data_IF_255803302829
#
_entry.id   IF_255803302829
#
_cell.length_a   1.000
_cell.length_b   1.000
_cell.length_c   1.000
_cell.angle_alpha   90.00
_cell.angle_beta   90.00
_cell.angle_gamma   90.00
#
_symmetry.space_group_name_H-M   'P 1'
#
loop_
_entity.id
_entity.type
_entity.pdbx_description
1 polymer ?
#
# COMPACT_ATOMS: atom_id res chain seq x y z
N UNK A 1 -11.93 -15.41 2.57
CA UNK A 1 -11.66 -14.72 1.00
C UNK A 1 -10.53 -13.62 1.04
N UNK A 2 -9.93 -13.07 0.42
CA UNK A 2 -8.61 -11.83 0.30
C UNK A 2 -9.43 -11.27 0.21
N UNK A 3 -8.71 -10.33 1.11
CA UNK A 3 -9.67 -9.01 0.90
C UNK A 3 -9.08 -8.14 -0.34
N UNK A 4 -9.80 -8.29 -0.86
CA UNK A 4 -9.25 -7.06 -2.35
C UNK A 4 -8.11 -5.75 -1.95
N UNK A 5 -7.64 -5.63 -2.61
CA UNK A 5 -6.28 -4.50 -1.77
C UNK A 5 -7.14 -3.10 -2.26
N UNK A 6 -8.36 -3.13 -3.26
CA UNK A 6 -9.51 -1.97 -3.86
C UNK A 6 -10.17 -2.12 -2.04
N UNK A 7 -9.99 -2.57 -1.37
CA UNK A 7 -10.87 -2.28 -0.18
C UNK A 7 -10.08 -1.70 1.46
N UNK A 8 -8.79 -2.01 1.12
CA UNK A 8 -7.77 -1.60 2.33
C UNK A 8 -8.32 -0.11 2.81
N UNK A 9 -8.01 0.91 1.50
CA UNK A 9 -8.26 2.00 1.92
C UNK A 9 -9.18 2.64 2.56
N UNK A 10 -10.35 2.53 1.33
CA UNK A 10 -11.54 3.15 1.16
C UNK A 10 -12.99 1.91 0.78
N UNK A 11 -13.24 1.21 1.61
CA UNK A 11 -14.48 0.35 1.26
C UNK A 11 -15.48 0.83 0.74
N UNK A 12 -16.00 0.82 -0.19
CA UNK A 12 -17.40 1.41 -0.83
C UNK A 12 -18.58 0.14 -1.22
N UNK A 13 -18.09 -0.47 -1.82
CA UNK A 13 -18.89 -1.53 -2.22
C UNK A 13 -19.01 -1.65 -3.65
N UNK A 14 -18.45 -0.93 -4.22
CA UNK A 14 -18.49 -0.85 -6.17
C UNK A 14 -17.48 -1.11 -6.88
N UNK A 15 -17.30 -1.86 -7.60
CA UNK A 15 -16.05 -1.12 -8.83
C UNK A 15 -17.20 -1.13 -10.11
N UNK A 16 -16.35 -0.28 -11.29
CA UNK A 16 -14.90 0.64 -10.54
C UNK A 16 -15.25 1.31 -9.64
N UNK A 17 -14.27 1.58 -8.89
CA UNK A 17 -13.97 3.06 -8.52
C UNK A 17 -12.26 3.71 -8.23
N UNK A 18 -12.61 5.15 -9.04
CA UNK A 18 -11.79 5.64 -8.84
C UNK A 18 -11.98 6.84 -7.64
N UNK A 19 -9.95 7.18 -7.26
CA UNK A 19 -9.96 8.00 -5.88
C UNK A 19 -8.74 8.98 -7.20
N UNK A 20 -9.26 10.41 -6.43
CA UNK A 20 -8.13 11.44 -7.15
C UNK A 20 -7.58 11.82 -5.70
N UNK A 21 -6.25 12.04 -6.03
CA UNK A 21 -5.51 12.46 -4.64
C UNK A 21 -5.61 11.70 -3.53
N UNK A 22 -5.39 12.42 -2.17
CA UNK A 22 -5.69 12.01 -1.01
C UNK A 22 -7.08 12.03 -0.61
N UNK A 23 -8.03 12.39 -1.14
CA UNK A 23 -9.66 12.71 -0.43
C UNK A 23 -10.34 11.75 -1.39
N UNK A 24 -11.11 11.10 -0.16
CA UNK A 24 -12.52 9.88 0.05
C UNK A 24 -13.71 10.81 -0.73
N UNK A 25 -14.01 12.33 -0.91
CA UNK A 25 -14.72 12.94 -1.29
C UNK A 25 -14.53 13.07 -2.80
N UNK A 26 -12.98 13.15 -3.58
CA UNK A 26 -12.74 12.96 -4.49
C UNK A 26 -13.05 11.92 -5.16
N UNK A 27 -14.18 10.94 -5.84
CA UNK A 27 -14.55 9.90 -6.09
C UNK A 27 -15.03 9.55 -7.49
N UNK A 28 -15.30 8.47 -8.24
CA UNK A 28 -16.11 7.84 -9.28
C UNK A 28 -16.33 6.73 -9.04
N UNK A 29 -17.46 6.74 -8.30
CA UNK A 29 -18.04 5.13 -8.87
C UNK A 29 -18.79 4.67 -9.63
N UNK A 30 -18.14 3.50 -10.35
CA UNK A 30 -19.03 2.70 -11.41
C UNK A 30 -18.38 3.04 -12.56
N UNK A 31 -18.84 2.51 -13.92
CA UNK A 31 -17.77 3.15 -15.04
C UNK A 31 -18.56 4.62 -15.40
N UNK A 32 -17.72 5.36 -15.39
CA UNK A 32 -18.04 6.06 -16.42
C UNK A 32 -17.30 6.49 -17.46
N UNK A 33 -17.57 6.70 -19.09
CA UNK A 33 -17.00 7.12 -20.55
C UNK A 33 -16.77 8.56 -20.65
N UNK A 34 -16.89 9.64 -19.78
CA UNK A 34 -16.89 11.24 -19.69
C UNK A 34 -15.88 11.38 -19.28
N UNK A 35 -15.11 11.73 -19.93
CA UNK A 35 -13.10 11.97 -19.60
C UNK A 35 -13.41 13.72 -18.72
N UNK A 36 -14.41 13.81 -18.89
CA UNK A 36 -14.67 15.92 -18.23
C UNK A 36 -15.20 15.14 -17.09
N UNK A 37 -15.52 13.96 -16.48
CA UNK A 37 -15.86 13.64 -15.02
C UNK A 37 -14.61 13.64 -14.50
N UNK A 38 -13.82 12.70 -14.70
CA UNK A 38 -12.10 12.21 -13.99
C UNK A 38 -11.24 13.64 -14.16
N UNK A 39 -11.27 14.36 -15.07
CA UNK A 39 -10.65 15.73 -15.26
C UNK A 39 -10.64 16.52 -14.40
N UNK A 40 -12.36 16.71 -14.09
CA UNK A 40 -12.94 17.48 -12.72
C UNK A 40 -12.43 17.16 -11.75
N UNK A 41 -12.86 15.83 -11.22
CA UNK A 41 -12.15 15.02 -9.91
C UNK A 41 -10.51 15.21 -9.98
N UNK A 42 -9.83 15.13 -10.70
CA UNK A 42 -8.34 15.13 -10.75
C UNK A 42 -7.88 16.48 -10.43
N UNK A 43 -8.56 17.47 -11.00
CA UNK A 43 -8.49 18.94 -11.32
C UNK A 43 -8.46 19.54 -9.50
N UNK A 44 -9.77 18.93 -8.65
CA UNK A 44 -10.73 19.55 -7.87
C UNK A 44 -9.98 18.85 -6.70
N UNK A 45 -9.47 17.70 -6.50
CA UNK A 45 -8.53 16.52 -5.98
C UNK A 45 -7.20 17.21 -6.24
N UNK A 46 -6.70 18.14 -6.44
CA UNK A 46 -5.31 18.47 -6.51
C UNK A 46 -3.99 17.95 -7.42
N UNK A 47 -4.78 17.53 -8.09
CA UNK A 47 -4.07 16.22 -8.59
C UNK A 47 -3.08 15.52 -7.77
N UNK A 48 -1.84 15.00 -8.16
CA UNK A 48 -1.42 14.10 -7.46
C UNK A 48 -0.50 14.77 -6.61
N UNK A 49 -1.01 15.01 -5.38
CA UNK A 49 -0.38 15.77 -3.96
C UNK A 49 -0.30 17.11 -4.36
N UNK A 50 -1.03 17.80 -4.01
CA UNK A 50 -1.36 19.76 -3.98
C UNK A 50 -0.66 19.92 -2.43
N UNK A 51 -1.12 18.74 -1.36
CA UNK A 51 -0.68 19.18 -0.19
C UNK A 51 0.82 18.31 0.38
N UNK A 52 1.29 19.02 0.67
CA UNK A 52 2.93 18.76 1.32
C UNK A 52 2.26 17.84 2.52
N UNK A 53 2.39 16.90 2.58
CA UNK A 53 2.43 15.56 3.84
C UNK A 53 3.26 15.84 4.80
N UNK A 54 2.75 16.38 6.31
CA UNK A 54 3.79 16.42 7.35
C UNK A 54 4.71 15.43 7.26
N UNK A 55 4.63 14.51 7.16
CA UNK A 55 5.29 12.75 7.26
C UNK A 55 6.13 12.16 6.43
N UNK A 56 7.35 12.05 6.95
CA UNK A 56 7.95 11.24 6.15
C UNK A 56 8.11 9.66 6.32
N UNK A 57 8.07 8.98 4.79
CA UNK A 57 8.54 7.89 5.15
C UNK A 57 9.34 7.15 4.01
N UNK A 58 9.63 6.09 4.19
CA UNK A 58 10.73 5.21 3.30
C UNK A 58 10.50 3.56 3.86
N UNK A 59 10.68 3.08 2.64
CA UNK A 59 10.83 1.36 2.86
C UNK A 59 12.07 0.57 1.79
N UNK A 60 12.14 0.07 2.16
CA UNK A 60 13.77 -0.96 1.49
C UNK A 60 13.19 -2.38 2.14
N UNK A 61 13.87 -2.75 0.58
CA UNK A 61 13.69 -4.95 0.89
C UNK A 61 15.22 -5.24 0.13
N UNK A 62 15.47 -6.52 0.66
CA UNK A 62 16.41 -6.95 0.25
C UNK A 62 16.37 -8.80 0.64
N UNK A 63 17.19 -9.25 -0.03
CA UNK A 63 17.02 -10.86 0.00
C UNK A 63 18.35 -11.51 1.09
N UNK A 64 17.64 -11.98 1.80
CA UNK A 64 18.85 -12.82 2.87
C UNK A 64 18.69 -14.14 2.98
N UNK A 65 19.23 -14.81 2.02
CA UNK A 65 18.77 -16.24 1.65
C UNK A 65 17.43 -16.81 1.40
N UNK A 66 17.02 -17.76 2.36
CA UNK A 66 15.30 -17.99 1.68
C UNK A 66 14.66 -16.84 2.36
N UNK A 67 14.58 -15.44 2.77
CA UNK A 67 13.66 -15.04 3.23
C UNK A 67 14.07 -13.49 2.85
N UNK A 68 13.58 -12.43 3.05
CA UNK A 68 13.30 -10.82 2.69
C UNK A 68 13.58 -10.54 3.77
N UNK A 69 14.61 -9.50 3.82
CA UNK A 69 14.89 -8.77 4.65
C UNK A 69 13.77 -7.10 4.39
N UNK A 70 13.03 -6.78 4.85
CA UNK A 70 12.10 -5.70 4.64
C UNK A 70 12.31 -4.66 5.93
N UNK A 71 12.54 -3.14 5.66
CA UNK A 71 12.22 -2.06 6.68
C UNK A 71 11.09 -1.09 5.93
N UNK A 72 10.32 -0.57 6.53
CA UNK A 72 9.55 0.74 6.84
C UNK A 72 10.29 1.83 7.89
N UNK A 73 10.73 2.78 7.73
CA UNK A 73 10.95 4.02 8.56
C UNK A 73 9.94 5.39 7.71
N UNK A 74 8.68 5.22 9.31
CA UNK A 74 8.19 6.89 9.06
C UNK A 74 8.19 7.71 10.42
N UNK A 75 8.29 8.83 9.97
CA UNK A 75 8.20 10.37 11.07
C UNK A 75 7.54 11.05 10.57
N UNK A 76 6.88 11.70 11.21
CA UNK A 76 6.51 13.19 11.60
C UNK A 76 7.20 14.04 11.03
N UNK A 77 7.14 15.22 10.35
CA UNK A 77 7.94 16.21 9.89
C UNK A 77 6.92 17.72 9.84
N UNK A 78 5.71 17.63 10.08
CA UNK A 78 5.09 18.88 10.44
C UNK A 78 5.78 19.80 12.05
N UNK A 79 5.06 20.93 11.87
CA UNK A 79 5.71 21.73 13.40
C UNK A 79 4.77 21.66 14.57
N UNK A 80 3.43 21.18 14.26
CA UNK A 80 1.95 20.50 15.29
C UNK A 80 2.34 19.49 15.81
N UNK A 81 1.08 18.75 16.47
CA UNK A 81 1.16 17.48 16.87
C UNK A 81 0.47 16.26 15.50
N UNK A 82 1.14 15.06 15.36
CA UNK A 82 1.12 13.86 14.38
C UNK A 82 -0.30 13.78 14.52
N UNK A 83 -1.08 12.92 13.69
CA UNK A 83 -2.34 12.70 14.09
C UNK A 83 -2.70 11.31 15.09
N UNK A 84 -3.83 11.44 15.76
CA UNK A 84 -3.46 10.03 16.74
C UNK A 84 -4.12 9.03 15.54
N UNK A 85 -4.52 7.85 16.31
CA UNK A 85 -4.56 6.42 15.54
C UNK A 85 -4.37 6.12 14.13
N UNK A 86 -3.09 6.58 14.51
CA UNK A 86 -2.67 6.32 12.95
C UNK A 86 -2.25 4.93 12.98
N UNK A 87 -2.42 3.75 11.52
CA UNK A 87 -2.16 2.72 11.15
C UNK A 87 -1.34 2.62 9.90
N UNK A 88 -0.60 1.67 10.21
CA UNK A 88 0.35 1.65 9.08
C UNK A 88 -0.04 0.28 8.21
N UNK A 89 -0.30 0.40 6.65
CA UNK A 89 -0.59 -0.45 5.75
C UNK A 89 0.53 -0.77 5.34
N UNK A 90 1.29 -1.92 5.06
CA UNK A 90 2.07 -2.32 4.29
C UNK A 90 2.14 -3.81 3.74
N UNK A 91 2.36 -3.84 2.16
CA UNK A 91 2.36 -5.25 1.39
C UNK A 91 3.53 -5.26 0.49
N UNK A 92 3.65 -6.23 0.42
CA UNK A 92 4.60 -6.86 -0.32
C UNK A 92 3.97 -7.68 -1.79
N UNK A 93 4.48 -7.11 -3.06
CA UNK A 93 4.01 -6.93 -3.92
C UNK A 93 4.55 -7.60 -4.95
N UNK A 94 4.20 -8.40 -5.99
CA UNK A 94 5.07 -8.68 -7.10
C UNK A 94 4.92 -8.04 -8.29
N UNK A 95 5.68 -7.08 -8.95
CA UNK A 95 5.18 -6.29 -10.00
C UNK A 95 5.23 -7.20 -11.44
N UNK A 96 5.34 -7.92 -11.39
CA UNK A 96 4.89 -8.71 -12.81
C UNK A 96 4.59 -10.81 -12.72
N UNK A 97 3.19 -10.47 -12.22
CA UNK A 97 2.70 -11.54 -11.55
C UNK A 97 2.40 -12.91 -12.72
N UNK A 98 3.06 -12.66 -13.36
CA UNK A 98 3.72 -14.20 -14.57
C UNK A 98 2.78 -15.29 -13.49
N UNK A 99 2.04 -16.10 -14.55
CA UNK A 99 0.85 -17.09 -13.79
C UNK A 99 -0.20 -16.77 -13.31
N UNK A 100 -0.54 -15.63 -13.28
CA UNK A 100 -2.45 -15.44 -13.08
C UNK A 100 -2.70 -14.74 -14.60
N UNK A 101 -3.87 -15.67 -15.17
CA UNK A 101 -4.74 -15.17 -16.08
C UNK A 101 -5.39 -14.70 -15.69
N UNK A 102 -6.27 -13.40 -16.54
CA UNK A 102 -7.24 -13.06 -16.32
C UNK A 102 -7.98 -13.78 -16.77
N UNK A 103 -9.72 -14.13 -16.89
CA UNK A 103 -10.76 -14.27 -17.57
C UNK A 103 -10.77 -13.63 -18.44
N UNK A 104 -10.90 -12.61 -18.88
CA UNK A 104 -10.64 -11.92 -20.44
C UNK A 104 -9.33 -12.79 -21.46
N UNK A 105 -8.75 -13.87 -21.15
CA UNK A 105 -7.42 -14.04 -21.47
C UNK A 105 -6.23 -13.27 -21.70
N UNK A 106 -5.93 -12.43 -21.09
CA UNK A 106 -5.02 -11.59 -20.55
C UNK A 106 -4.11 -12.27 -19.67
N UNK A 107 -2.67 -12.66 -20.55
CA UNK A 107 -1.60 -13.70 -19.88
C UNK A 107 -0.99 -13.53 -18.72
N UNK A 108 -0.96 -12.34 -17.59
CA UNK A 108 -0.14 -11.93 -16.71
C UNK A 108 -1.14 -10.39 -15.94
N UNK A 109 -1.05 -10.09 -15.03
CA UNK A 109 -1.50 -8.99 -14.19
C UNK A 109 -0.05 -8.32 -13.65
N UNK A 110 0.25 -6.82 -13.28
CA UNK A 110 1.05 -6.21 -12.70
C UNK A 110 0.33 -6.18 -11.46
N UNK A 111 1.30 -5.34 -10.38
CA UNK A 111 1.34 -5.31 -8.84
C UNK A 111 0.43 -6.06 -8.51
N UNK A 112 0.75 -6.87 -8.49
CA UNK A 112 -0.48 -8.14 -7.31
C UNK A 112 0.05 -8.33 -6.23
N UNK A 113 -0.68 -8.34 -5.21
CA UNK A 113 -0.64 -8.18 -3.85
C UNK A 113 -0.11 -9.67 -3.56
N UNK A 114 0.83 -9.97 -2.74
CA UNK A 114 1.47 -10.72 -2.17
C UNK A 114 0.99 -11.66 -0.77
N UNK A 115 1.61 -10.60 -0.05
CA UNK A 115 1.25 -10.78 1.45
C UNK A 115 1.42 -9.09 2.43
N UNK A 116 0.28 -8.95 3.08
CA UNK A 116 0.46 -8.10 4.08
C UNK A 116 1.43 -8.38 4.92
N UNK A 117 2.58 -7.12 5.26
CA UNK A 117 3.59 -7.17 6.51
C UNK A 117 2.57 -6.62 7.67
N UNK A 118 2.69 -7.55 8.82
CA UNK A 118 1.71 -6.95 9.85
C UNK A 118 2.90 -7.02 10.97
N UNK A 119 2.86 -6.38 12.33
CA UNK A 119 3.22 -6.19 13.70
C UNK A 119 4.47 -7.45 14.10
N UNK A 120 5.33 -6.97 14.79
CA UNK A 120 6.22 -8.24 14.72
C UNK A 120 6.98 -9.29 14.37
N UNK A 121 7.16 -8.87 13.24
CA UNK A 121 7.73 -9.81 12.18
C UNK A 121 6.85 -10.91 11.78
N UNK A 122 6.08 -10.57 11.58
CA UNK A 122 4.39 -11.30 11.02
C UNK A 122 3.95 -11.00 9.29
N UNK A 123 3.81 -11.92 8.67
CA UNK A 123 2.88 -11.71 7.56
C UNK A 123 1.94 -12.23 7.03
N UNK A 124 1.04 -11.87 6.16
CA UNK A 124 -0.17 -12.74 5.22
C UNK A 124 -0.31 -12.96 4.36
N UNK A 125 -0.04 -13.95 3.61
CA UNK A 125 0.25 -14.08 2.56
C UNK A 125 -1.75 -15.03 1.99
N UNK A 126 -1.51 -15.36 0.59
CA UNK A 126 -2.86 -15.80 0.07
C UNK A 126 -2.37 -17.30 0.41
N UNK A 127 -1.18 -17.71 0.85
CA UNK A 127 -0.87 -19.62 1.08
C UNK A 127 -0.70 -19.60 2.30
N UNK A 128 -1.08 -18.41 3.52
CA UNK A 128 -0.33 -18.88 4.56
C UNK A 128 0.34 -16.99 5.50
N UNK A 129 0.51 -17.65 6.75
CA UNK A 129 0.85 -16.52 7.88
C UNK A 129 0.18 -16.26 8.30
N UNK A 130 0.34 -15.13 9.45
CA UNK A 130 -0.96 -14.50 10.32
C UNK A 130 -0.94 -12.98 10.28
N UNK A 131 -1.83 -12.22 11.14
CA UNK A 131 -1.80 -11.32 11.05
C UNK A 131 -3.04 -10.24 10.24
N UNK A 132 -3.64 -8.74 10.15
CA UNK A 132 -4.34 -8.25 9.94
C UNK A 132 -3.28 -7.68 8.39
N UNK A 133 -4.57 -7.14 7.59
CA UNK A 133 -3.97 -5.89 6.85
C UNK A 133 -3.34 -4.75 7.27
N UNK A 134 -3.14 -4.12 8.08
CA UNK A 134 -2.91 -2.79 8.88
C UNK A 134 -2.34 -3.73 10.41
N UNK A 135 -1.91 -2.61 11.29
CA UNK A 135 -1.32 -2.18 12.29
C UNK A 135 -1.20 -1.00 12.96
N UNK A 136 -1.83 -0.72 14.15
CA UNK A 136 -1.66 0.71 14.81
C UNK A 136 -0.23 1.22 14.85
N UNK A 137 0.14 2.40 14.57
CA UNK A 137 1.44 2.67 15.18
C UNK A 137 1.35 3.96 15.47
N UNK A 138 2.49 4.53 16.53
CA UNK A 138 2.44 5.76 17.05
C UNK A 138 3.52 6.41 16.11
N UNK A 139 3.20 7.54 15.51
CA UNK A 139 3.87 8.33 15.05
C UNK A 139 4.78 9.30 15.55
N UNK A 140 5.88 9.61 15.95
CA UNK A 140 6.53 10.54 16.49
C UNK A 140 7.42 11.55 15.34
N UNK A 141 8.14 12.83 16.09
CA UNK A 141 9.20 13.72 15.15
C UNK A 141 10.52 12.85 14.92
N UNK A 142 10.50 11.63 15.51
CA UNK A 142 11.78 10.93 15.11
C UNK A 142 11.52 9.79 14.87
N UNK A 143 12.31 9.05 13.84
CA UNK A 143 12.12 7.79 12.84
C UNK A 143 11.77 6.50 13.73
N UNK A 144 10.63 6.11 13.32
CA UNK A 144 10.42 4.81 13.77
C UNK A 144 10.65 3.75 12.68
N UNK A 145 11.26 2.61 12.52
CA UNK A 145 11.62 1.39 11.91
C UNK A 145 10.63 0.10 12.22
N UNK A 146 10.42 -0.28 11.31
CA UNK A 146 9.68 -1.83 11.52
C UNK A 146 10.32 -2.50 10.42
N UNK A 147 10.40 -3.44 11.18
CA UNK A 147 11.12 -4.51 10.34
C UNK A 147 10.62 -5.70 10.12
N UNK A 148 10.97 -6.63 8.60
CA UNK A 148 10.70 -7.97 8.82
C UNK A 148 11.51 -8.71 8.19
N UNK A 149 11.49 -10.07 8.55
CA UNK A 149 12.84 -10.81 8.57
C UNK A 149 12.33 -12.34 7.96
N UNK A 150 11.13 -12.64 8.51
CA UNK A 150 10.99 -13.68 8.79
C UNK A 150 9.52 -14.28 7.01
N UNK A 151 9.53 -13.58 6.43
CA UNK A 151 8.61 -13.66 4.83
C UNK A 151 9.54 -14.15 4.17
N UNK A 152 8.92 -15.49 3.82
CA UNK A 152 10.02 -16.35 2.72
C UNK A 152 9.93 -15.72 1.23
N UNK A 153 10.82 -15.98 0.74
CA UNK A 153 11.22 -15.53 -0.91
C UNK A 153 10.08 -16.32 -1.81
N UNK A 154 9.85 -17.50 -1.19
CA UNK A 154 8.23 -18.16 -2.21
C UNK A 154 7.13 -17.55 -2.36
N UNK A 155 7.28 -15.91 -1.03
CA UNK A 155 5.46 -15.25 -1.05
C UNK A 155 5.69 -14.26 -2.71
N UNK A 156 6.88 -14.40 -3.10
CA UNK A 156 7.00 -13.34 -4.25
C UNK A 156 7.62 -14.38 -5.11
N UNK A 157 7.25 -15.14 -6.36
CA UNK A 157 7.79 -16.09 -7.28
C UNK A 157 8.94 -15.60 -8.01
N UNK A 158 8.35 -14.35 -8.80
CA UNK A 158 9.64 -13.57 -9.45
C UNK A 158 10.79 -13.67 -9.20
N UNK A 159 10.65 -13.25 -7.72
CA UNK A 159 12.11 -13.20 -6.88
C UNK A 159 12.39 -11.60 -6.44
N UNK A 160 13.63 -11.33 -5.74
CA UNK A 160 13.81 -10.06 -5.56
C UNK A 160 14.13 -8.74 -6.31
N UNK A 161 13.80 -9.21 -7.82
CA UNK A 161 14.04 -8.23 -9.09
C UNK A 161 12.15 -7.78 -9.27
N UNK A 162 11.48 -8.52 -8.80
CA UNK A 162 10.29 -8.13 -9.31
C UNK A 162 9.21 -8.15 -7.75
N UNK A 163 10.14 -8.34 -6.52
CA UNK A 163 9.20 -7.98 -5.25
C UNK A 163 9.43 -6.33 -5.04
N UNK A 164 8.17 -5.72 -4.99
CA UNK A 164 8.00 -4.19 -4.31
C UNK A 164 6.98 -4.03 -3.10
N UNK A 165 8.29 -3.33 -1.48
CA UNK A 165 7.06 -2.95 -0.31
C UNK A 165 6.44 -1.69 -0.95
N UNK A 166 5.12 -1.91 -0.42
CA UNK A 166 4.37 -0.60 -0.61
C UNK A 166 3.37 -0.46 0.80
N UNK A 167 4.12 0.76 1.16
CA UNK A 167 3.70 1.28 2.78
C UNK A 167 2.52 2.57 2.52
N UNK A 168 2.19 2.28 3.41
CA UNK A 168 1.32 3.68 3.57
C UNK A 168 0.67 3.59 4.97
N UNK A 169 1.00 4.97 5.43
CA UNK A 169 -0.17 5.75 6.67
C UNK A 169 -1.27 6.61 6.53
N UNK A 170 -2.00 5.75 7.67
CA UNK A 170 -3.43 6.59 7.61
C UNK A 170 -4.21 6.93 8.79
N UNK A 171 -4.89 8.08 8.72
CA UNK A 171 -4.94 8.58 9.96
C UNK A 171 -6.81 8.46 9.76
N UNK A 172 -7.77 7.34 10.36
CA UNK A 172 -9.41 7.25 9.55
C UNK A 172 -9.06 6.73 8.44
N UNK A 173 -9.69 7.45 7.61
CA UNK A 173 -9.64 7.77 5.68
C UNK A 173 -8.81 8.41 5.32
N UNK A 174 -7.88 8.96 6.19
CA UNK A 174 -6.94 10.11 5.48
C UNK A 174 -5.83 9.41 5.26
N UNK A 175 -5.45 9.72 4.27
CA UNK A 175 -3.71 9.11 3.45
C UNK A 175 -3.23 10.22 4.00
N UNK A 176 -1.78 9.73 5.02
CA UNK A 176 -0.87 10.35 5.43
C UNK A 176 0.23 10.40 4.27
N UNK A 177 1.23 10.01 4.44
CA UNK A 177 2.80 9.71 3.17
C UNK A 177 2.01 8.34 2.70
N UNK A 178 2.62 8.07 1.35
CA UNK A 178 3.31 6.53 0.54
C UNK A 178 4.57 6.88 0.38
N UNK A 179 5.33 5.46 0.58
CA UNK A 179 6.17 5.25 0.09
C UNK A 179 6.20 3.61 -0.41
N UNK A 180 6.96 3.39 -1.84
CA UNK A 180 7.34 2.41 -2.11
C UNK A 180 9.15 1.81 -2.31
N UNK A 181 9.38 0.74 -2.10
CA UNK A 181 10.48 0.44 -2.72
C UNK A 181 11.05 -0.71 -3.73
N UNK A 182 11.82 -0.45 -4.51
CA UNK A 182 12.31 -1.49 -5.48
C UNK A 182 13.68 -2.36 -5.33
N UNK A 183 13.76 -3.57 -5.05
CA UNK A 183 15.21 -3.82 -5.23
C UNK A 183 16.02 -3.52 -6.23
#
# INVERSE_FOLDING_TARGET
GAVSPYNWAWSTGGAPDAYFGDRTDKRQSGADSSYTTYDSLFSSGGGMHSTVNDYGMSAAISQNGGTYDISISYRYTGSGSPASNMKLYAALVDKDCTGYSYSSGIPHGYNCWMAWLTSGDHYKSKNGGTGSSFHSVTVSSTDTTESWTSVPTSVVPGGINKAVVVAVLMSGNQVCPLAAAVP
#
